data_IF_378143794638
#
_entry.id   IF_378143794638
#
_cell.length_a   1.000
_cell.length_b   1.000
_cell.length_c   1.000
_cell.angle_alpha   90.00
_cell.angle_beta   90.00
_cell.angle_gamma   90.00
#
_symmetry.space_group_name_H-M   'P 1'
#
loop_
_entity.id
_entity.type
_entity.pdbx_description
1 polymer ?
#
# COMPACT_ATOMS: atom_id res chain seq x y z
N UNK A 1 -56.73 17.02 8.77
CA UNK A 1 -55.76 17.11 7.53
C UNK A 1 -53.73 17.27 8.45
N UNK A 2 -53.20 16.44 9.13
CA UNK A 2 -52.23 16.86 9.73
C UNK A 2 -51.01 16.73 8.02
N UNK A 3 -50.26 17.97 7.96
CA UNK A 3 -49.24 18.19 6.82
C UNK A 3 -48.27 16.93 7.10
N UNK A 4 -47.86 15.53 6.71
CA UNK A 4 -46.84 15.01 6.87
C UNK A 4 -45.47 16.14 6.17
N UNK A 5 -44.70 16.34 7.17
CA UNK A 5 -43.12 16.88 7.42
C UNK A 5 -42.19 16.04 6.19
N UNK A 6 -41.99 16.12 5.38
CA UNK A 6 -41.12 15.08 5.11
C UNK A 6 -39.69 15.38 5.01
N UNK A 7 -39.32 14.27 6.04
CA UNK A 7 -37.62 14.48 6.48
C UNK A 7 -36.89 14.66 5.37
N UNK A 8 -35.41 15.54 5.34
CA UNK A 8 -34.79 15.56 4.11
C UNK A 8 -33.82 14.25 4.06
N UNK A 9 -34.02 13.59 2.65
CA UNK A 9 -32.88 12.61 2.41
C UNK A 9 -31.76 12.62 2.92
N UNK A 10 -31.11 11.38 4.03
CA UNK A 10 -30.45 10.91 4.61
C UNK A 10 -29.07 11.23 3.22
N UNK A 11 -28.09 12.43 3.30
CA UNK A 11 -27.20 12.58 2.53
C UNK A 11 -26.18 11.02 2.86
N UNK A 12 -25.77 9.76 1.72
CA UNK A 12 -24.93 8.88 1.84
C UNK A 12 -23.46 9.54 2.46
N UNK A 13 -22.58 8.31 3.64
CA UNK A 13 -21.77 9.30 4.13
C UNK A 13 -20.75 9.36 2.65
N UNK A 14 -19.99 10.22 3.16
CA UNK A 14 -18.35 10.28 1.99
C UNK A 14 -17.79 9.18 2.27
N UNK A 15 -17.48 8.90 1.26
CA UNK A 15 -16.87 7.36 1.11
C UNK A 15 -15.38 7.66 1.94
N UNK A 16 -14.70 6.27 2.54
CA UNK A 16 -13.63 6.41 3.65
C UNK A 16 -12.90 6.14 2.99
N UNK A 17 -11.71 6.91 1.99
CA UNK A 17 -10.73 6.77 1.49
C UNK A 17 -9.38 6.15 1.74
N UNK A 18 -8.20 5.30 2.12
CA UNK A 18 -7.52 5.33 2.57
C UNK A 18 -6.01 5.05 1.42
N UNK A 19 -4.92 5.43 2.02
CA UNK A 19 -3.74 5.08 1.02
C UNK A 19 -2.98 4.24 1.58
N UNK A 20 -2.73 3.09 1.47
CA UNK A 20 -1.68 2.24 1.31
C UNK A 20 -0.32 2.54 0.85
N UNK A 21 0.63 3.66 0.95
CA UNK A 21 1.94 4.14 0.39
C UNK A 21 3.12 3.12 0.63
N UNK A 22 3.73 3.10 -0.39
CA UNK A 22 5.08 2.07 -0.52
C UNK A 22 6.09 2.19 -1.70
N UNK A 23 7.34 1.79 -1.19
CA UNK A 23 8.16 1.64 -2.81
C UNK A 23 7.57 0.47 -3.56
N UNK A 24 7.07 -0.82 -3.05
CA UNK A 24 6.52 -1.88 -3.73
C UNK A 24 7.88 -1.77 -4.58
N UNK A 25 8.72 -2.81 -3.97
CA UNK A 25 10.17 -2.68 -5.17
C UNK A 25 10.45 -4.28 -4.77
N UNK A 26 10.10 -5.36 -4.58
CA UNK A 26 8.78 -5.65 -6.06
C UNK A 26 7.75 -5.56 -4.56
N UNK A 27 6.49 -5.78 -5.09
CA UNK A 27 5.34 -6.35 -4.08
C UNK A 27 5.69 -7.56 -3.62
N UNK A 28 5.05 -7.89 -2.89
CA UNK A 28 5.39 -8.88 -1.72
C UNK A 28 3.92 -9.66 -1.62
N UNK A 29 4.06 -11.01 -0.56
CA UNK A 29 3.11 -11.54 -0.29
C UNK A 29 2.52 -10.92 0.74
N UNK A 30 2.99 -10.30 1.63
CA UNK A 30 2.97 -9.30 3.05
C UNK A 30 2.30 -7.96 2.35
N UNK A 31 2.59 -7.62 1.31
CA UNK A 31 1.89 -6.19 0.77
C UNK A 31 0.70 -6.48 0.50
N UNK A 32 0.20 -7.72 0.35
CA UNK A 32 -1.29 -8.36 -0.60
C UNK A 32 -1.90 -8.74 0.64
N UNK A 33 -1.71 -8.87 1.77
CA UNK A 33 -2.11 -9.49 2.88
C UNK A 33 -2.62 -7.73 3.29
N UNK A 34 -1.93 -6.98 3.71
CA UNK A 34 -2.11 -5.45 3.85
C UNK A 34 -3.35 -4.79 2.97
N UNK A 35 -2.94 -4.89 1.55
CA UNK A 35 -3.85 -4.82 0.67
C UNK A 35 -5.23 -5.01 0.79
N UNK A 36 -5.65 -6.48 0.93
CA UNK A 36 -6.71 -7.19 1.20
C UNK A 36 -7.49 -7.25 2.14
N UNK A 37 -6.90 -6.62 3.30
CA UNK A 37 -7.12 -6.10 5.29
C UNK A 37 -7.92 -4.84 4.98
N UNK A 38 -7.00 -4.07 4.54
CA UNK A 38 -7.61 -2.66 4.31
C UNK A 38 -8.99 -2.35 3.53
N UNK A 39 -8.61 -2.60 2.61
CA UNK A 39 -9.70 -2.85 1.42
C UNK A 39 -11.05 -3.67 2.12
N UNK A 40 -11.13 -4.26 3.34
CA UNK A 40 -12.28 -4.73 3.71
C UNK A 40 -12.89 -3.46 4.84
N UNK A 41 -12.03 -2.41 5.86
CA UNK A 41 -11.85 -1.42 6.18
C UNK A 41 -12.55 -0.44 5.79
N UNK A 42 -12.31 -0.31 4.66
CA UNK A 42 -11.90 1.33 3.81
C UNK A 42 -13.05 0.88 2.86
N UNK A 43 -14.18 2.05 2.11
CA UNK A 43 -14.47 1.55 1.17
C UNK A 43 -13.99 2.38 -0.05
N UNK A 44 -12.74 2.93 -0.60
CA UNK A 44 -12.15 3.25 -1.22
C UNK A 44 -9.78 2.87 -0.77
N UNK A 45 -9.69 2.05 -1.32
CA UNK A 45 -8.16 1.89 -0.83
C UNK A 45 -7.08 2.22 -2.22
N UNK A 46 -6.77 3.26 -1.96
CA UNK A 46 -5.31 3.81 -3.27
C UNK A 46 -4.21 3.08 -2.56
N UNK A 47 -3.61 1.91 -3.52
CA UNK A 47 -2.05 1.78 -3.28
C UNK A 47 -1.25 2.67 -4.39
N UNK A 48 -0.76 3.68 -3.28
CA UNK A 48 -0.20 4.72 -4.22
C UNK A 48 1.97 4.27 -3.84
N UNK A 49 2.15 3.96 -5.23
CA UNK A 49 3.82 3.37 -5.41
C UNK A 49 4.50 4.74 -4.90
N UNK A 50 5.31 4.74 -4.41
CA UNK A 50 6.19 6.50 -4.13
C UNK A 50 7.30 6.14 -5.11
N UNK A 51 7.97 7.42 -5.68
CA UNK A 51 8.92 7.60 -6.73
C UNK A 51 9.95 7.97 -5.71
N UNK A 52 10.83 6.72 -5.30
CA UNK A 52 12.20 7.29 -4.01
C UNK A 52 13.28 7.64 -5.17
N UNK A 53 13.65 8.60 -5.08
CA UNK A 53 15.10 9.07 -5.72
C UNK A 53 16.56 8.56 -5.07
N UNK A 54 16.59 7.98 -3.71
CA UNK A 54 17.41 8.08 -3.34
C UNK A 54 18.08 6.48 -3.35
N UNK A 55 17.47 5.46 -3.63
CA UNK A 55 17.96 4.04 -3.89
C UNK A 55 17.68 3.44 -5.75
N UNK A 56 18.54 2.63 -6.25
CA UNK A 56 18.35 2.90 -7.44
C UNK A 56 16.93 1.17 -7.42
N UNK A 57 16.13 1.32 -8.32
CA UNK A 57 14.83 0.33 -7.64
C UNK A 57 15.02 -0.59 -8.95
N UNK A 58 14.87 -1.50 -8.39
CA UNK A 58 15.07 -3.28 -9.26
C UNK A 58 13.77 -2.92 -10.66
N UNK A 59 12.54 -2.46 -10.16
CA UNK A 59 11.72 -2.02 -11.31
C UNK A 59 11.03 -0.80 -11.13
N UNK A 60 10.85 0.06 -12.69
CA UNK A 60 10.77 1.56 -13.01
C UNK A 60 9.38 1.78 -12.19
N UNK A 61 8.59 2.71 -11.83
CA UNK A 61 7.41 3.15 -11.06
C UNK A 61 6.48 2.43 -12.58
N UNK A 62 6.16 2.08 -12.85
CA UNK A 62 5.24 1.88 -14.00
C UNK A 62 5.36 0.24 -14.10
N UNK A 63 6.60 -0.05 -14.55
CA UNK A 63 6.36 -1.94 -13.55
C UNK A 63 6.07 -2.15 -12.42
N UNK A 64 6.27 -1.52 -11.87
CA UNK A 64 5.30 -1.63 -10.11
C UNK A 64 4.12 -1.37 -10.27
N UNK A 65 3.49 -0.45 -10.61
CA UNK A 65 2.33 -0.10 -11.32
C UNK A 65 1.49 -1.06 -11.41
N UNK A 66 1.89 -1.59 -12.87
CA UNK A 66 1.30 -2.38 -13.69
C UNK A 66 1.21 -4.10 -13.00
N UNK A 67 2.53 -4.09 -11.75
CA UNK A 67 2.55 -5.45 -11.66
C UNK A 67 0.99 -5.67 -10.16
N UNK A 68 1.18 -4.44 -9.50
CA UNK A 68 0.49 -4.25 -8.66
C UNK A 68 -1.39 -3.78 -9.51
N UNK A 69 -1.30 -3.45 -10.30
CA UNK A 69 -2.96 -3.41 -10.85
C UNK A 69 -3.24 -5.11 -11.37
N UNK A 70 -2.29 -5.54 -12.04
CA UNK A 70 -2.47 -7.35 -12.00
C UNK A 70 -3.16 -7.84 -11.04
N UNK A 71 -2.37 -7.94 -9.93
CA UNK A 71 -2.45 -8.54 -8.47
C UNK A 71 -3.76 -7.93 -7.76
N UNK A 72 -4.29 -6.49 -7.94
CA UNK A 72 -5.26 -5.95 -7.28
C UNK A 72 -6.66 -6.08 -8.06
N UNK A 73 -6.75 -6.68 -9.46
CA UNK A 73 -7.88 -6.60 -10.56
C UNK A 73 -9.28 -7.07 -10.19
N UNK A 74 -8.64 -7.80 -9.30
CA UNK A 74 -10.12 -8.73 -8.74
C UNK A 74 -10.97 -8.22 -7.28
N UNK A 75 -9.95 -7.00 -6.58
CA UNK A 75 -10.53 -5.94 -5.71
C UNK A 75 -10.81 -4.81 -6.41
N UNK A 76 -12.40 -4.61 -6.40
CA UNK A 76 -13.35 -3.33 -7.11
C UNK A 76 -12.88 -2.41 -6.33
N UNK A 77 -13.10 -2.13 -4.99
CA UNK A 77 -12.18 -0.84 -4.55
C UNK A 77 -11.24 -0.60 -4.11
N UNK A 78 -10.22 -0.94 -4.86
CA UNK A 78 -8.33 -0.96 -5.00
C UNK A 78 -8.14 -0.30 -6.31
N UNK A 79 -7.74 0.93 -5.98
CA UNK A 79 -7.24 1.44 -7.09
C UNK A 79 -5.51 1.56 -6.99
N UNK A 80 -4.72 1.63 -7.90
CA UNK A 80 -3.03 1.90 -8.04
C UNK A 80 -2.89 3.17 -8.73
N UNK A 81 -2.52 4.07 -7.99
CA UNK A 81 -1.26 5.13 -8.43
C UNK A 81 0.09 5.44 -7.74
N UNK A 82 0.85 6.61 -8.09
CA UNK A 82 2.15 6.87 -8.16
C UNK A 82 2.24 8.17 -7.42
N UNK A 83 2.85 8.70 -7.07
CA UNK A 83 3.12 10.08 -6.40
C UNK A 83 4.82 10.34 -5.98
N UNK A 84 5.14 11.59 -6.34
CA UNK A 84 6.11 11.85 -6.10
C UNK A 84 5.80 12.95 -4.41
N UNK A 85 6.62 13.33 -3.86
CA UNK A 85 6.92 14.10 -2.46
C UNK A 85 6.25 13.38 -1.59
N UNK A 86 5.47 13.91 -1.21
CA UNK A 86 5.31 13.73 0.27
C UNK A 86 3.63 13.06 0.98
N UNK A 87 4.12 11.57 1.21
CA UNK A 87 2.65 10.80 1.32
C UNK A 87 1.62 11.56 1.62
N UNK A 88 1.39 12.17 3.20
CA UNK A 88 0.46 12.96 3.78
C UNK A 88 -0.23 14.02 2.53
N UNK A 89 0.49 14.69 1.99
CA UNK A 89 -0.29 15.55 0.92
C UNK A 89 -0.74 15.00 -0.37
N UNK A 90 0.02 14.08 -0.45
CA UNK A 90 -0.87 13.29 -1.92
C UNK A 90 -2.06 12.66 -1.28
N UNK A 91 -2.45 11.84 -0.10
CA UNK A 91 -3.39 11.64 1.05
C UNK A 91 -4.47 13.25 0.43
N UNK A 92 -4.02 13.90 1.44
CA UNK A 92 -4.96 15.08 1.44
C UNK A 92 -4.90 15.63 0.41
N UNK A 93 -4.65 15.87 -1.17
CA UNK A 93 -4.88 15.71 -2.40
C UNK A 93 -6.25 14.86 -2.98
N UNK A 94 -5.78 13.68 -2.27
CA UNK A 94 -6.90 12.09 -2.56
C UNK A 94 -8.09 12.44 -1.12
N UNK A 95 -8.28 13.41 -0.86
CA UNK A 95 -9.43 13.40 0.06
C UNK A 95 -9.28 12.24 1.04
N UNK A 96 -8.75 11.31 1.39
CA UNK A 96 -8.20 10.47 2.01
C UNK A 96 -7.82 10.61 3.54
N UNK A 97 -8.58 9.89 4.25
CA UNK A 97 -8.96 10.28 5.73
C UNK A 97 -8.07 9.49 6.60
N UNK A 98 -6.92 8.24 5.78
CA UNK A 98 -5.92 7.77 6.44
C UNK A 98 -5.13 7.13 5.50
N UNK A 99 -3.54 6.94 6.21
CA UNK A 99 -2.78 6.12 5.77
C UNK A 99 -2.78 5.15 6.35
N UNK A 100 -2.90 3.96 5.60
CA UNK A 100 -2.57 2.30 5.60
C UNK A 100 -1.00 2.00 6.02
N UNK A 101 -0.95 1.15 6.94
CA UNK A 101 0.83 0.79 7.44
C UNK A 101 0.34 -0.81 7.52
N UNK A 102 1.81 -1.56 7.04
CA UNK A 102 1.65 -2.62 7.57
C UNK A 102 3.10 -3.10 8.20
N UNK A 103 2.73 -3.63 9.33
CA UNK A 103 3.65 -3.40 10.97
C UNK A 103 4.17 -5.22 10.59
N UNK A 104 5.35 -5.37 10.52
CA UNK A 104 5.81 -7.00 11.03
C UNK A 104 6.91 -7.17 12.03
N UNK A 105 7.30 -6.29 12.43
CA UNK A 105 8.42 -6.33 13.98
C UNK A 105 7.84 -4.97 14.17
N UNK A 106 8.38 -4.87 15.65
CA UNK A 106 8.26 -4.17 16.80
C UNK A 106 9.24 -3.07 16.38
N UNK A 107 10.40 -3.05 15.31
CA UNK A 107 10.76 -2.32 15.17
C UNK A 107 10.32 -1.57 13.66
N UNK A 108 9.43 -1.95 12.62
CA UNK A 108 8.53 -1.79 12.06
C UNK A 108 7.71 -0.62 12.69
N UNK A 109 7.22 -1.12 14.08
CA UNK A 109 6.01 0.10 14.58
C UNK A 109 6.81 1.18 15.51
N UNK A 110 7.61 1.24 15.87
CA UNK A 110 8.71 2.17 16.40
C UNK A 110 8.73 3.10 15.41
N UNK A 111 9.33 2.85 14.53
CA UNK A 111 9.94 3.86 13.33
C UNK A 111 8.44 4.33 12.29
N UNK A 112 7.60 3.55 12.16
CA UNK A 112 5.70 3.99 11.66
C UNK A 112 5.10 4.61 12.71
N UNK A 113 5.19 4.46 14.12
CA UNK A 113 4.63 5.50 14.85
C UNK A 113 5.32 6.96 14.83
N UNK A 114 6.38 6.95 14.81
CA UNK A 114 7.21 8.22 14.44
C UNK A 114 6.28 9.25 13.26
N UNK A 115 6.33 8.33 12.12
CA UNK A 115 6.20 8.95 10.72
C UNK A 115 4.71 8.90 11.31
N UNK A 116 4.04 8.82 12.09
CA UNK A 116 2.20 8.40 12.08
C UNK A 116 2.04 9.82 12.90
N UNK A 117 3.01 10.01 13.52
CA UNK A 117 3.52 11.61 14.40
C UNK A 117 3.29 12.77 13.52
N UNK A 118 4.35 12.29 12.95
CA UNK A 118 4.84 13.58 11.93
C UNK A 118 3.59 13.97 10.70
N UNK A 119 2.98 12.99 10.27
CA UNK A 119 2.39 13.06 9.32
C UNK A 119 0.87 13.84 9.80
N UNK A 120 0.15 13.77 10.95
CA UNK A 120 -0.76 13.65 11.88
C UNK A 120 0.16 15.65 12.23
N UNK A 121 0.88 16.06 12.42
CA UNK A 121 1.25 16.79 12.66
C UNK A 121 1.33 18.15 11.35
N UNK A 122 1.30 17.62 10.29
CA UNK A 122 1.59 18.14 9.02
C UNK A 122 -0.24 18.68 8.72
N UNK A 123 -1.46 17.00 8.91
CA UNK A 123 -2.57 16.86 8.58
C UNK A 123 -3.45 16.59 9.72
N UNK A 124 -4.20 17.45 10.65
CA UNK A 124 -4.63 17.00 11.66
C UNK A 124 -5.95 16.26 11.25
N UNK A 125 -6.30 16.02 10.25
CA UNK A 125 -7.67 15.30 9.52
C UNK A 125 -7.26 13.92 8.70
N UNK A 126 -5.71 13.45 8.72
CA UNK A 126 -5.30 12.07 8.65
C UNK A 126 -5.14 11.58 9.52
N UNK A 127 -5.40 10.66 9.53
CA UNK A 127 -5.19 9.46 10.35
C UNK A 127 -4.13 8.13 10.00
N UNK A 128 -3.37 7.27 10.72
CA UNK A 128 -2.80 6.44 10.24
C UNK A 128 -3.31 4.83 11.27
N UNK A 129 -3.43 3.78 10.23
CA UNK A 129 -3.97 2.80 9.98
C UNK A 129 -2.74 2.11 10.34
N UNK A 130 -2.79 1.40 11.34
CA UNK A 130 -1.72 0.20 11.05
C UNK A 130 -1.97 -1.30 11.50
N UNK A 131 -1.85 -2.13 10.51
CA UNK A 131 -2.62 -3.26 10.09
C UNK A 131 -0.71 -4.34 10.84
N UNK A 132 -1.21 -5.11 11.24
CA UNK A 132 0.15 -6.41 11.54
C UNK A 132 -0.33 -7.06 10.79
N UNK A 133 0.90 -7.42 9.97
CA UNK A 133 1.06 -8.56 8.52
C UNK A 133 0.84 -9.80 8.97
N UNK A 134 0.30 -10.96 8.68
CA UNK A 134 -0.10 -11.90 8.93
C UNK A 134 1.48 -12.67 9.66
N UNK A 135 1.39 -13.47 10.49
CA UNK A 135 2.80 -13.90 10.98
C UNK A 135 3.46 -14.87 9.88
N UNK A 136 2.83 -15.89 8.78
CA UNK A 136 3.13 -16.22 8.01
C UNK A 136 4.43 -15.32 7.18
N UNK A 137 4.03 -14.36 6.67
CA UNK A 137 4.50 -13.04 5.76
C UNK A 137 5.95 -12.27 6.91
N UNK A 138 5.65 -11.98 8.86
CA UNK A 138 6.39 -11.17 9.17
C UNK A 138 8.00 -11.31 8.84
N UNK A 139 8.34 -12.13 8.28
CA UNK A 139 10.06 -12.19 7.87
C UNK A 139 10.44 -11.26 6.46
N UNK A 140 9.21 -11.08 5.31
CA UNK A 140 9.48 -10.79 4.19
C UNK A 140 9.21 -9.30 4.10
N UNK A 141 10.55 -8.92 3.49
CA UNK A 141 10.81 -7.54 2.46
C UNK A 141 11.18 -7.68 1.71
N UNK A 142 10.56 -6.58 0.70
CA UNK A 142 11.26 -5.90 -0.94
C UNK A 142 12.61 -6.20 -0.94
N UNK A 143 13.49 -5.52 0.17
CA UNK A 143 14.80 -5.73 0.23
C UNK A 143 15.63 -6.90 0.23
N UNK A 144 14.88 -7.91 1.36
CA UNK A 144 15.40 -9.26 1.12
C UNK A 144 15.27 -10.04 -0.06
N UNK A 145 14.14 -10.22 -0.43
CA UNK A 145 12.96 -10.82 -1.49
C UNK A 145 14.59 -10.31 -2.83
N UNK A 146 14.96 -9.18 -2.91
CA UNK A 146 16.04 -8.53 -3.94
C UNK A 146 17.21 -9.30 -3.74
N UNK A 147 17.65 -9.53 -2.59
CA UNK A 147 19.07 -9.64 -1.96
C UNK A 147 18.92 -11.35 -2.45
N UNK A 148 18.00 -11.81 -1.78
CA UNK A 148 18.02 -13.56 -2.21
C UNK A 148 18.02 -13.52 -3.60
N UNK A 149 17.17 -12.93 -4.59
CA UNK A 149 17.09 -13.38 -5.55
C UNK A 149 17.95 -12.72 -6.13
N UNK A 150 19.45 -12.09 -5.72
CA UNK A 150 20.31 -11.05 -6.52
C UNK A 150 21.17 -12.93 -6.39
N UNK A 151 21.05 -12.94 -5.96
CA UNK A 151 22.48 -14.19 -5.12
C UNK A 151 21.97 -15.54 -5.36
N UNK A 152 20.93 -15.30 -6.54
CA UNK A 152 20.10 -17.07 -6.90
C UNK A 152 19.42 -18.04 -6.65
N UNK A 153 18.70 -17.20 -4.99
CA UNK A 153 17.75 -18.28 -4.36
C UNK A 153 16.57 -18.04 -4.84
N UNK A 154 15.82 -19.25 -4.46
CA UNK A 154 14.24 -18.79 -4.67
C UNK A 154 13.71 -18.28 -3.81
N UNK A 155 12.17 -17.39 -4.54
CA UNK A 155 11.88 -16.38 -4.19
C UNK A 155 10.28 -16.75 -3.83
N UNK A 156 10.37 -17.77 -4.99
CA UNK A 156 8.68 -17.62 -5.09
C UNK A 156 7.84 -18.52 -3.64
N UNK A 157 8.30 -18.32 -2.67
CA UNK A 157 7.02 -18.60 -1.62
C UNK A 157 7.18 -16.94 -0.93
N UNK A 158 7.38 -16.26 -1.29
CA UNK A 158 7.70 -14.61 -1.15
C UNK A 158 7.11 -13.94 -1.87
N UNK A 159 6.90 -14.21 -3.24
CA UNK A 159 6.02 -12.98 -3.97
C UNK A 159 5.36 -13.70 -5.01
N UNK A 160 4.16 -13.06 -5.44
CA UNK A 160 3.27 -13.60 -6.57
C UNK A 160 4.12 -14.33 -7.27
N UNK A 161 3.90 -15.61 -8.69
CA UNK A 161 4.04 -16.18 -9.33
C UNK A 161 4.55 -15.22 -10.87
N UNK A 162 4.06 -14.54 -10.68
CA UNK A 162 3.87 -13.09 -11.96
C UNK A 162 5.25 -12.00 -11.48
N UNK A 163 5.16 -12.12 -10.48
CA UNK A 163 6.54 -11.47 -9.70
C UNK A 163 7.38 -11.98 -9.72
N UNK A 164 7.38 -13.20 -9.47
CA UNK A 164 8.88 -14.28 -9.52
C UNK A 164 9.59 -14.51 -10.63
N UNK A 165 8.29 -14.13 -11.53
CA UNK A 165 9.14 -14.65 -13.08
C UNK A 165 9.82 -13.26 -13.73
N UNK A 166 9.01 -11.83 -13.51
CA UNK A 166 9.71 -10.50 -13.66
C UNK A 166 11.01 -10.60 -12.91
N UNK A 167 11.42 -11.03 -11.95
CA UNK A 167 12.42 -10.84 -10.75
C UNK A 167 13.42 -11.73 -11.81
N UNK A 168 12.93 -13.29 -12.09
CA UNK A 168 14.50 -13.66 -12.66
C UNK A 168 14.48 -13.66 -14.17
N UNK A 169 13.37 -12.98 -14.54
CA UNK A 169 13.64 -12.25 -16.02
C UNK A 169 14.86 -11.35 -16.02
N UNK A 170 15.06 -10.28 -14.64
CA UNK A 170 15.32 -8.96 -14.43
C UNK A 170 16.71 -9.14 -14.19
N UNK A 171 16.88 -10.61 -13.46
CA UNK A 171 18.43 -10.79 -13.00
C UNK A 171 19.48 -11.74 -14.11
N UNK A 172 18.48 -12.21 -15.42
CA UNK A 172 19.18 -13.06 -16.07
C UNK A 172 19.92 -11.98 -16.98
N UNK A 173 19.39 -10.78 -17.18
CA UNK A 173 20.01 -9.00 -18.15
C UNK A 173 21.15 -8.85 -17.26
N UNK A 174 21.47 -8.89 -16.64
CA UNK A 174 22.67 -8.29 -15.14
C UNK A 174 24.00 -9.70 -15.55
#
# INVERSE_FOLDING_TARGET
MAARSSQPGKKKPEPRIGIYAGSFDPVTYGHLDVIRRAAKILDRLVVAVGINQAKPPMFTVAERMEMMRDLCKDMPNVEVDSFSGLAVSFATQRGAIALVRGLRTEMDFVYEMQMALMNRSLSSDLETIFIPTSQAYGHISSTLVKEVATWGGDVSSLVPPTVARRIAERNRKV
#
